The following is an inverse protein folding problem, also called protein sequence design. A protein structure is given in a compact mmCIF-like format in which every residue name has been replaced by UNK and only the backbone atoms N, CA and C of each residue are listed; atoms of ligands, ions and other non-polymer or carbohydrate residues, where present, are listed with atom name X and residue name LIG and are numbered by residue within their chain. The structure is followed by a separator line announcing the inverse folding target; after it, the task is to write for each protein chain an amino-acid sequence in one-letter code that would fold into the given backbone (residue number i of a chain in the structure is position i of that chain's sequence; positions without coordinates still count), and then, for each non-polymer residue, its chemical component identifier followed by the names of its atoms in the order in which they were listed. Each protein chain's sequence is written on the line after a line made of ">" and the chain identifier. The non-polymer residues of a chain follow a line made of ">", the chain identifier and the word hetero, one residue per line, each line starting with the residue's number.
data_IF_975042989691
#
_entry.id   IF_975042989691
#
_cell.length_a   1.000
_cell.length_b   1.000
_cell.length_c   1.000
_cell.angle_alpha   90.00
_cell.angle_beta   90.00
_cell.angle_gamma   90.00
#
_symmetry.space_group_name_H-M   'P 1'
#
loop_
_entity.id
_entity.type
_entity.pdbx_description
1 polymer ?
#
# COMPACT_ATOMS: atom_id res chain seq x y z
N UNK A 1 -5.24 6.61 -12.20
CA UNK A 1 -5.76 5.77 -10.99
C UNK A 1 -5.50 6.82 -9.35
N UNK A 2 -5.71 6.47 -8.81
CA UNK A 2 -4.98 7.21 -7.14
C UNK A 2 -4.98 6.27 -6.33
N UNK A 3 -3.69 5.71 -5.54
CA UNK A 3 -2.95 4.90 -4.66
C UNK A 3 -2.48 5.58 -3.55
N UNK A 4 -3.02 4.65 -2.18
CA UNK A 4 -2.43 5.12 -1.11
C UNK A 4 -1.50 3.93 -0.71
N UNK A 5 -0.28 4.03 -0.08
CA UNK A 5 0.37 3.31 0.47
C UNK A 5 0.28 3.45 1.97
N UNK A 6 0.30 2.18 2.51
CA UNK A 6 0.25 1.97 4.15
C UNK A 6 1.32 1.17 4.52
N UNK A 7 2.53 1.45 5.09
CA UNK A 7 3.43 0.77 6.10
C UNK A 7 3.18 0.72 7.52
N UNK A 8 2.63 -0.87 7.78
CA UNK A 8 2.13 -0.88 9.36
C UNK A 8 2.96 -1.71 10.08
N UNK A 9 2.99 -1.70 11.44
CA UNK A 9 3.33 -2.76 12.30
C UNK A 9 2.80 -4.31 12.24
N UNK A 10 2.97 -5.29 12.17
CA UNK A 10 2.39 -6.28 12.73
C UNK A 10 1.48 -6.68 13.21
N UNK A 11 0.95 -6.04 14.37
CA UNK A 11 0.11 -5.64 14.90
C UNK A 11 -1.12 -4.75 14.91
N UNK A 12 -1.06 -3.93 13.68
CA UNK A 12 -2.23 -2.74 12.81
C UNK A 12 -2.72 -3.08 11.85
N UNK A 13 -3.58 -3.25 11.71
CA UNK A 13 -4.87 -3.59 10.51
C UNK A 13 -5.06 -2.24 9.90
N UNK A 14 -5.24 -2.51 8.23
CA UNK A 14 -6.00 -0.89 8.22
C UNK A 14 -7.24 -1.10 8.55
N UNK A 15 -7.57 0.20 8.86
CA UNK A 15 -9.06 0.43 9.21
C UNK A 15 -9.77 1.12 7.99
N UNK A 16 -10.94 1.80 8.30
CA UNK A 16 -11.91 2.07 7.19
C UNK A 16 -11.26 3.71 7.16
N UNK A 17 -10.48 4.53 7.83
CA UNK A 17 -10.35 5.94 7.65
C UNK A 17 -9.53 5.68 6.23
N UNK A 18 -8.48 4.51 5.68
CA UNK A 18 -7.58 4.68 4.33
C UNK A 18 -8.58 4.64 3.13
N UNK A 19 -9.90 3.79 3.64
CA UNK A 19 -10.82 3.34 2.31
C UNK A 19 -11.52 4.72 2.00
N UNK A 20 -11.64 5.66 2.83
CA UNK A 20 -12.86 7.07 3.11
C UNK A 20 -12.10 7.90 2.45
N UNK A 21 -10.40 7.78 2.60
CA UNK A 21 -9.69 8.86 2.19
C UNK A 21 -9.27 8.79 0.57
N UNK A 22 -9.30 7.20 0.27
CA UNK A 22 -9.27 7.42 -1.07
C UNK A 22 -9.73 6.93 -1.72
N UNK A 23 -11.27 7.06 -1.42
CA UNK A 23 -12.61 7.19 -2.18
C UNK A 23 -13.14 8.85 -2.64
N UNK A 24 -12.49 9.37 -1.15
CA UNK A 24 -12.62 10.79 -1.81
C UNK A 24 -11.68 11.25 -3.14
N UNK A 25 -10.41 10.81 -2.20
CA UNK A 25 -9.25 11.45 -3.43
C UNK A 25 -9.93 10.84 -4.78
N UNK A 26 -10.35 9.64 -5.14
CA UNK A 26 -11.17 9.11 -6.59
C UNK A 26 -11.96 10.50 -7.24
N UNK A 27 -12.69 10.53 -6.64
CA UNK A 27 -13.80 11.61 -6.66
C UNK A 27 -12.96 12.87 -6.95
N UNK A 28 -12.25 13.64 -6.00
CA UNK A 28 -11.83 14.78 -6.69
C UNK A 28 -10.48 14.65 -7.20
N UNK A 29 -10.03 13.70 -8.15
CA UNK A 29 -9.08 13.76 -8.99
C UNK A 29 -9.49 12.88 -10.51
N UNK A 30 -10.87 13.26 -10.15
CA UNK A 30 -11.51 12.55 -11.43
C UNK A 30 -11.07 11.13 -11.87
N UNK A 31 -10.63 10.14 -10.87
CA UNK A 31 -9.59 8.83 -11.41
C UNK A 31 -10.73 7.94 -11.26
N UNK A 32 -10.32 7.12 -12.67
CA UNK A 32 -11.49 6.09 -12.71
C UNK A 32 -10.76 4.95 -11.74
N UNK A 33 -10.01 4.75 -11.22
CA UNK A 33 -9.88 3.60 -10.23
C UNK A 33 -9.04 4.20 -8.31
N UNK A 34 -9.36 3.65 -7.89
CA UNK A 34 -8.66 3.73 -6.01
C UNK A 34 -8.25 2.54 -5.79
N UNK A 35 -6.72 2.68 -5.47
CA UNK A 35 -6.50 1.38 -4.55
C UNK A 35 -5.44 1.80 -3.30
N UNK A 36 -6.14 0.95 -2.59
CA UNK A 36 -4.85 1.12 -1.02
C UNK A 36 -3.88 -0.31 -0.97
N UNK A 37 -2.61 0.14 -0.80
CA UNK A 37 -1.51 -1.16 -0.70
C UNK A 37 -0.83 -0.91 0.72
N UNK A 38 -1.03 -1.91 1.51
CA UNK A 38 -0.53 -2.27 2.32
C UNK A 38 0.51 -3.42 2.44
N UNK A 39 1.85 -3.69 3.56
CA UNK A 39 2.16 -4.62 4.04
C UNK A 39 2.05 -5.66 4.90
N UNK A 40 0.57 -5.45 5.36
CA UNK A 40 -0.24 -5.47 6.31
C UNK A 40 -1.65 -6.52 5.93
N UNK A 41 -2.32 -6.33 6.92
CA UNK A 41 -4.02 -6.62 6.30
C UNK A 41 -5.05 -5.70 6.55
N UNK A 42 -6.04 -5.95 6.46
CA UNK A 42 -7.44 -5.27 5.92
C UNK A 42 -8.22 -5.11 7.51
N UNK A 43 -8.59 -4.88 7.76
CA UNK A 43 -10.07 -4.80 8.68
C UNK A 43 -11.66 -5.29 8.28
N UNK A 44 -12.06 -6.25 8.58
CA UNK A 44 -13.33 -6.64 8.11
C UNK A 44 -14.26 -5.61 7.41
N UNK A 45 -14.20 -4.59 8.63
CA UNK A 45 -15.37 -3.08 8.34
C UNK A 45 -14.33 -2.34 7.19
N UNK A 46 -13.48 -2.44 7.14
CA UNK A 46 -12.56 -1.84 5.22
C UNK A 46 -12.41 -2.45 4.43
N UNK A 47 -12.58 -4.28 4.67
CA UNK A 47 -13.14 -4.80 3.67
C UNK A 47 -14.07 -4.50 2.72
N UNK A 48 -15.17 -4.45 3.82
CA UNK A 48 -17.11 -4.59 3.48
C UNK A 48 -16.88 -2.96 2.91
N UNK A 49 -16.19 -2.21 3.49
CA UNK A 49 -16.53 -0.93 2.78
C UNK A 49 -15.91 -0.73 1.78
N UNK A 50 -14.79 -1.04 1.38
CA UNK A 50 -13.39 -1.18 -0.13
C UNK A 50 -14.70 -1.97 -1.01
N UNK A 51 -15.19 -2.61 -1.13
CA UNK A 51 -16.53 -3.33 -1.93
C UNK A 51 -17.49 -2.60 -2.26
N UNK A 52 -17.87 -1.75 -1.27
CA UNK A 52 -19.05 -0.91 -1.64
C UNK A 52 -18.57 -0.03 -2.27
N UNK A 53 -17.45 0.79 -2.49
CA UNK A 53 -16.46 2.09 -2.93
C UNK A 53 -16.11 1.25 -4.38
N UNK A 54 -15.96 0.42 -4.41
CA UNK A 54 -14.92 0.04 -5.56
C UNK A 54 -14.09 0.04 -5.55
N UNK A 55 -13.08 -0.09 -4.60
CA UNK A 55 -11.99 0.38 -4.17
C UNK A 55 -11.14 -0.80 -4.38
N UNK A 56 -9.83 -1.24 -4.50
CA UNK A 56 -9.29 -2.29 -4.90
C UNK A 56 -8.33 -2.37 -3.73
N UNK A 57 -8.17 -3.39 -3.19
CA UNK A 57 -7.30 -3.51 -1.46
C UNK A 57 -6.55 -4.66 -1.95
N UNK A 58 -4.69 -4.12 -2.32
CA UNK A 58 -3.91 -5.32 -1.86
C UNK A 58 -3.45 -5.16 -0.46
N UNK A 59 -2.93 -6.17 -0.16
CA UNK A 59 -2.87 -6.79 1.07
C UNK A 59 -1.09 -7.20 1.44
N UNK A 60 -0.84 -7.98 2.25
CA UNK A 60 0.82 -8.66 1.84
C UNK A 60 0.65 -9.43 1.93
N UNK A 61 0.03 -10.00 1.30
CA UNK A 61 -0.30 -11.84 0.32
C UNK A 61 -0.25 -11.28 -1.16
N UNK A 62 -1.33 -9.95 -1.23
CA UNK A 62 -1.55 -9.58 -3.05
C UNK A 62 0.19 -8.83 -3.39
N UNK A 63 0.31 -7.93 -2.26
CA UNK A 63 1.76 -7.34 -2.70
C UNK A 63 2.98 -8.22 -2.95
N UNK A 64 2.87 -9.47 -1.85
CA UNK A 64 4.28 -9.99 -2.88
C UNK A 64 4.06 -11.30 -3.81
N UNK A 65 2.80 -11.43 -4.27
CA UNK A 65 2.31 -11.92 -5.29
C UNK A 65 3.19 -11.27 -6.65
N UNK A 66 2.54 -9.89 -6.26
CA UNK A 66 2.90 -8.36 -7.37
C UNK A 66 4.31 -8.85 -7.94
N UNK A 67 5.26 -8.62 -6.26
CA UNK A 67 6.59 -8.38 -6.34
C UNK A 67 7.13 -9.62 -6.93
N UNK A 68 6.82 -10.72 -6.56
CA UNK A 68 7.71 -11.74 -7.26
C UNK A 68 7.16 -12.09 -8.67
N UNK A 69 5.87 -11.65 -9.15
CA UNK A 69 5.10 -11.57 -10.95
C UNK A 69 6.34 -10.75 -11.62
N UNK A 70 7.29 -9.50 -10.93
CA UNK A 70 7.57 -8.39 -11.34
C UNK A 70 8.88 -8.79 -11.61
N UNK A 71 9.86 -9.49 -10.38
CA UNK A 71 10.95 -9.55 -10.12
C UNK A 71 11.07 -11.62 -9.71
N UNK A 72 10.78 -12.28 -11.28
CA UNK A 72 10.86 -13.59 -10.93
C UNK A 72 12.12 -14.09 -10.81
N UNK A 73 13.10 -13.24 -11.41
CA UNK A 73 14.86 -13.86 -10.78
C UNK A 73 15.62 -13.13 -10.09
N UNK A 74 14.85 -11.60 -8.78
CA UNK A 74 15.07 -11.19 -8.71
C UNK A 74 15.02 -11.49 -7.08
N UNK A 75 15.91 -11.80 -5.97
CA UNK A 75 16.24 -11.78 -4.65
C UNK A 75 15.41 -10.77 -4.20
N UNK A 76 15.01 -10.51 -3.14
CA UNK A 76 15.09 -9.14 -1.90
C UNK A 76 16.14 -8.30 -1.55
N UNK A 77 17.21 -9.24 -1.62
CA UNK A 77 18.16 -8.50 -1.40
C UNK A 77 19.14 -7.87 -2.46
N UNK A 78 19.34 -8.26 -3.55
CA UNK A 78 19.12 -7.70 -4.93
C UNK A 78 18.66 -6.15 -4.99
N UNK A 79 17.58 -6.59 -4.95
CA UNK A 79 16.29 -5.59 -5.16
C UNK A 79 16.62 -4.05 -4.14
N UNK A 80 16.77 -4.64 -2.96
CA UNK A 80 17.31 -3.90 -1.87
C UNK A 80 19.00 -2.75 -1.94
N UNK A 81 19.74 -3.41 -2.61
CA UNK A 81 21.22 -3.02 -2.80
C UNK A 81 21.22 -2.42 -3.66
N UNK A 82 20.18 -2.33 -5.31
CA UNK A 82 19.32 -1.97 -6.09
C UNK A 82 19.35 -0.53 -6.45
N UNK A 83 18.25 -0.29 -4.95
CA UNK A 83 16.85 0.25 -4.88
C UNK A 83 18.00 1.30 -3.52
N UNK A 84 19.55 1.40 -3.25
CA UNK A 84 19.74 2.22 -2.41
C UNK A 84 18.97 3.62 -2.77
N UNK A 85 17.83 3.93 -1.92
CA UNK A 85 17.79 5.20 -2.56
C UNK A 85 18.21 6.46 -2.00
N UNK A 86 18.86 6.85 -2.45
CA UNK A 86 19.63 8.27 -2.42
C UNK A 86 18.84 9.24 -1.78
N UNK A 87 18.78 9.55 -0.54
CA UNK A 87 17.31 10.00 0.26
C UNK A 87 17.48 11.41 -1.05
N UNK A 88 16.27 11.53 -1.38
CA UNK A 88 16.10 13.01 -1.61
C UNK A 88 15.57 13.43 -0.90
N UNK A 89 16.24 14.76 -0.43
CA UNK A 89 15.91 15.31 1.27
C UNK A 89 14.51 15.85 1.14
N UNK A 90 13.46 14.74 2.11
CA UNK A 90 12.44 15.07 2.71
C UNK A 90 12.35 13.77 3.90
N UNK A 91 13.05 13.11 3.64
CA UNK A 91 12.30 11.49 4.81
C UNK A 91 13.18 11.43 5.94
N UNK A 92 13.00 12.03 6.84
CA UNK A 92 13.43 11.64 8.34
C UNK A 92 12.79 10.53 8.35
N UNK A 93 13.98 9.10 8.05
CA UNK A 93 13.21 7.46 8.67
C UNK A 93 13.41 7.62 10.78
N UNK A 94 12.28 7.74 11.12
CA UNK A 94 12.04 7.17 12.33
C UNK A 94 13.22 6.38 12.70
N UNK A 95 14.00 7.55 13.83
CA UNK A 95 15.30 6.31 14.30
C UNK A 95 14.47 5.30 14.98
N UNK A 96 15.31 4.01 14.89
CA UNK A 96 14.46 2.91 15.60
C UNK A 96 14.53 3.67 17.35
N UNK A 97 13.57 3.17 17.94
CA UNK A 97 13.66 3.30 19.27
C UNK A 97 13.67 1.89 19.64
#
# INVERSE_FOLDING_TARGET
>A
IVIQCKRYRRKEKVGIAAVQQIFAARAFYDAKEAWVITNNVYSPSAKKLAFKCGVTLIDRIGLCQMILKLHPDESARQVLDRNEFKGGESYVGRKKR
#
